data_IF_887452458663
#
_entry.id   IF_887452458663
#
_cell.length_a   1.000
_cell.length_b   1.000
_cell.length_c   1.000
_cell.angle_alpha   90.00
_cell.angle_beta   90.00
_cell.angle_gamma   90.00
#
_symmetry.space_group_name_H-M   'P 1'
#
loop_
_entity.id
_entity.type
_entity.pdbx_description
1 polymer ?
#
# COMPACT_ATOMS: atom_id res chain seq x y z
N UNK A 1 -8.15 -36.43 31.68
CA UNK A 1 -7.66 -35.05 30.70
C UNK A 1 -8.24 -35.20 29.84
N UNK A 2 -9.36 -33.68 29.84
CA UNK A 2 -9.95 -33.13 28.80
C UNK A 2 -9.06 -32.48 28.25
N UNK A 3 -8.78 -32.67 27.04
CA UNK A 3 -8.31 -31.23 26.62
C UNK A 3 -8.89 -30.28 26.58
N UNK A 4 -8.30 -29.00 27.32
CA UNK A 4 -8.63 -27.50 27.57
C UNK A 4 -9.16 -26.97 26.01
N UNK A 5 -10.18 -26.62 25.66
CA UNK A 5 -10.68 -26.49 23.93
C UNK A 5 -10.36 -24.55 24.66
N UNK A 6 -8.71 -24.25 24.25
CA UNK A 6 -8.47 -22.77 24.18
C UNK A 6 -9.31 -21.65 23.20
N UNK A 7 -10.15 -21.27 23.39
CA UNK A 7 -10.66 -20.63 23.76
C UNK A 7 -10.39 -19.40 22.50
N UNK A 8 -10.11 -19.18 21.28
CA UNK A 8 -9.36 -18.20 20.58
C UNK A 8 -10.84 -17.00 20.59
N UNK A 9 -10.48 -16.14 21.74
CA UNK A 9 -11.37 -14.75 21.38
C UNK A 9 -10.40 -14.15 20.32
N UNK A 10 -11.71 -13.67 19.56
CA UNK A 10 -11.36 -12.91 18.79
C UNK A 10 -11.16 -11.20 19.64
N UNK A 11 -9.71 -10.89 19.66
CA UNK A 11 -9.84 -9.17 20.36
C UNK A 11 -9.58 -8.10 19.50
N UNK A 12 -10.18 -7.30 20.13
CA UNK A 12 -9.77 -6.11 18.99
C UNK A 12 -8.44 -5.72 18.82
N UNK A 13 -7.81 -4.97 18.38
CA UNK A 13 -6.42 -4.35 18.18
C UNK A 13 -6.10 -3.96 19.45
N UNK A 14 -6.64 -3.11 20.01
CA UNK A 14 -6.75 -2.58 21.57
C UNK A 14 -6.73 -3.49 22.69
N UNK A 15 -6.66 -4.60 22.40
CA UNK A 15 -6.44 -5.86 23.54
C UNK A 15 -7.57 -6.45 24.22
N UNK A 16 -8.84 -5.44 24.05
CA UNK A 16 -10.47 -6.01 24.52
C UNK A 16 -11.22 -7.19 23.39
N UNK A 17 -11.60 -8.05 24.42
CA UNK A 17 -12.59 -8.98 23.77
C UNK A 17 -13.78 -7.81 22.88
N UNK A 18 -13.81 -8.25 21.96
CA UNK A 18 -14.81 -7.74 20.63
C UNK A 18 -16.21 -7.87 21.51
N UNK A 19 -16.44 -6.77 22.05
CA UNK A 19 -17.85 -6.25 22.64
C UNK A 19 -18.85 -6.33 21.79
N UNK A 20 -19.44 -6.96 21.63
CA UNK A 20 -20.70 -6.97 20.56
C UNK A 20 -21.59 -5.59 21.59
N UNK A 21 -21.59 -4.37 20.95
CA UNK A 21 -22.70 -3.50 21.58
C UNK A 21 -24.09 -3.99 21.61
N UNK A 22 -24.54 -3.92 22.54
CA UNK A 22 -25.84 -4.20 22.64
C UNK A 22 -26.23 -2.78 22.26
N UNK A 23 -27.77 -3.36 21.19
CA UNK A 23 -28.17 -2.57 20.05
C UNK A 23 -27.87 -1.02 20.86
N UNK A 24 -26.81 -0.63 19.73
CA UNK A 24 -26.85 1.73 20.46
C UNK A 24 -28.16 1.93 19.78
N UNK A 25 -28.62 2.50 20.22
CA UNK A 25 -30.27 3.37 19.95
C UNK A 25 -29.36 3.73 18.68
N UNK A 26 -29.95 3.73 17.82
CA UNK A 26 -29.47 4.58 16.17
C UNK A 26 -29.94 5.97 16.61
N UNK A 27 -29.69 6.92 17.10
CA UNK A 27 -29.97 8.00 16.99
C UNK A 27 -28.42 8.48 16.88
N UNK A 28 -27.43 8.03 16.52
CA UNK A 28 -26.19 9.20 16.22
C UNK A 28 -26.12 10.26 15.61
N UNK A 29 -26.67 10.97 16.00
CA UNK A 29 -26.61 12.42 14.87
C UNK A 29 -25.13 12.63 14.31
N UNK A 30 -25.25 13.34 13.45
CA UNK A 30 -24.46 13.37 12.83
C UNK A 30 -22.98 14.35 13.48
N UNK A 31 -23.06 14.93 14.06
CA UNK A 31 -22.45 16.12 15.11
C UNK A 31 -21.74 14.69 16.46
N UNK A 32 -22.68 13.29 16.88
CA UNK A 32 -21.98 13.14 17.73
C UNK A 32 -20.61 11.70 16.79
N UNK A 33 -21.20 11.84 15.51
CA UNK A 33 -20.24 10.82 14.80
C UNK A 33 -18.50 11.44 14.86
N UNK A 34 -18.84 13.19 14.48
CA UNK A 34 -17.96 14.18 14.02
C UNK A 34 -17.08 14.34 15.34
N UNK A 35 -17.77 14.16 16.26
CA UNK A 35 -17.06 14.17 18.01
C UNK A 35 -16.11 13.40 18.03
N UNK A 36 -16.50 11.70 17.99
CA UNK A 36 -15.89 10.81 17.99
C UNK A 36 -14.94 10.87 17.09
N UNK A 37 -14.55 11.42 15.84
CA UNK A 37 -13.72 11.43 15.10
C UNK A 37 -12.73 12.00 15.51
N UNK A 38 -13.40 13.28 15.80
CA UNK A 38 -12.43 14.09 16.57
C UNK A 38 -11.43 14.19 17.82
N UNK A 39 -12.02 13.49 18.47
CA UNK A 39 -12.08 13.24 19.81
C UNK A 39 -10.58 11.81 19.53
N UNK A 40 -11.02 10.90 18.69
CA UNK A 40 -10.12 9.51 18.31
C UNK A 40 -8.72 10.37 17.64
N UNK A 41 -8.88 10.95 16.39
CA UNK A 41 -8.10 12.22 16.58
C UNK A 41 -6.89 12.69 16.79
N UNK A 42 -7.07 13.37 18.02
CA UNK A 42 -6.38 13.83 19.54
C UNK A 42 -6.07 12.82 20.13
N UNK A 43 -6.74 11.73 20.26
CA UNK A 43 -6.34 11.03 21.82
C UNK A 43 -5.22 9.78 20.98
N UNK A 44 -5.00 9.80 19.71
CA UNK A 44 -3.81 8.69 19.55
C UNK A 44 -2.64 8.96 19.53
N UNK A 45 -1.68 8.48 20.29
CA UNK A 45 -0.77 8.34 20.33
C UNK A 45 0.33 7.90 19.51
N UNK A 46 0.75 9.22 18.52
CA UNK A 46 1.54 8.81 17.46
C UNK A 46 2.80 8.09 17.97
N UNK A 47 3.32 7.18 16.93
CA UNK A 47 4.78 6.59 16.81
C UNK A 47 5.14 7.22 15.53
N UNK A 48 6.86 7.90 16.00
CA UNK A 48 7.43 8.50 14.50
C UNK A 48 7.79 7.28 13.49
N UNK A 49 7.87 7.70 12.10
CA UNK A 49 8.07 6.77 11.46
C UNK A 49 7.12 5.55 10.97
N UNK A 50 6.96 5.34 9.58
CA UNK A 50 6.43 4.03 9.04
C UNK A 50 6.77 2.59 8.93
N UNK A 51 6.08 1.86 9.88
CA UNK A 51 6.83 0.78 10.35
C UNK A 51 5.96 -0.09 9.42
N UNK A 52 6.43 -1.56 9.21
CA UNK A 52 5.88 -2.30 8.72
C UNK A 52 5.15 -3.15 9.90
N UNK A 53 3.97 -3.58 9.08
CA UNK A 53 3.11 -3.97 10.35
C UNK A 53 2.12 -5.22 10.04
N UNK A 54 2.86 -6.42 10.25
CA UNK A 54 2.39 -7.72 10.18
C UNK A 54 0.70 -7.87 10.76
N UNK A 55 0.61 -6.74 11.81
CA UNK A 55 -0.99 -6.72 12.51
C UNK A 55 -1.74 -7.35 11.28
N UNK A 56 -2.17 -7.06 10.22
CA UNK A 56 -3.66 -7.21 9.69
C UNK A 56 -3.04 -9.23 9.14
N UNK A 57 -1.82 -9.53 8.97
CA UNK A 57 -1.73 -10.32 8.12
C UNK A 57 -1.86 -11.56 9.48
N UNK A 58 -1.46 -11.12 10.80
CA UNK A 58 -2.26 -11.95 12.37
C UNK A 58 -3.74 -11.89 12.22
N UNK A 59 -4.22 -11.03 12.54
CA UNK A 59 -5.65 -10.81 12.41
C UNK A 59 -6.57 -11.61 11.43
N UNK A 60 -5.84 -11.87 9.96
CA UNK A 60 -6.69 -12.55 8.85
C UNK A 60 -6.47 -13.95 9.50
N UNK A 61 -5.64 -14.08 9.67
CA UNK A 61 -4.98 -15.83 10.49
C UNK A 61 -6.18 -16.26 11.17
N UNK A 62 -6.18 -15.43 12.28
CA UNK A 62 -7.23 -15.22 13.69
C UNK A 62 -8.41 -15.07 13.28
N UNK A 63 -9.48 -14.43 12.16
CA UNK A 63 -10.28 -14.63 11.47
C UNK A 63 -10.69 -15.72 11.21
N UNK A 64 -9.84 -16.52 10.16
CA UNK A 64 -10.14 -17.84 9.10
C UNK A 64 -9.88 -18.37 9.55
N UNK A 65 -9.21 -18.65 11.25
CA UNK A 65 -9.47 -19.79 11.94
C UNK A 65 -10.95 -19.82 12.54
N UNK A 66 -11.39 -18.68 13.23
CA UNK A 66 -12.69 -18.27 13.96
C UNK A 66 -13.47 -18.36 12.72
N UNK A 67 -13.30 -17.72 11.44
CA UNK A 67 -14.92 -18.17 11.03
C UNK A 67 -14.87 -19.40 10.09
N UNK A 68 -13.94 -20.84 10.14
CA UNK A 68 -14.06 -21.76 9.55
C UNK A 68 -15.56 -22.96 10.48
N UNK A 69 -15.45 -22.92 11.81
CA UNK A 69 -16.34 -23.51 12.45
C UNK A 69 -17.79 -23.08 12.26
N UNK A 70 -18.05 -21.19 12.00
CA UNK A 70 -19.18 -20.85 11.25
C UNK A 70 -19.93 -21.00 9.85
N UNK A 71 -18.79 -21.09 9.43
CA UNK A 71 -19.05 -21.31 7.99
C UNK A 71 -19.22 -23.14 7.66
N UNK A 72 -18.78 -24.15 8.48
CA UNK A 72 -18.83 -25.86 8.41
C UNK A 72 -20.16 -25.92 8.96
N UNK A 73 -20.78 -25.50 9.73
CA UNK A 73 -22.12 -25.10 10.62
C UNK A 73 -22.77 -24.91 9.54
N UNK A 74 -23.26 -23.47 8.90
CA UNK A 74 -23.59 -22.69 7.84
C UNK A 74 -24.19 -24.07 6.61
N UNK A 75 -22.69 -24.32 5.89
CA UNK A 75 -23.32 -25.36 5.39
C UNK A 75 -23.51 -26.90 5.35
N UNK A 76 -23.97 -27.04 6.50
CA UNK A 76 -24.27 -28.23 6.65
C UNK A 76 -25.83 -28.37 6.38
N UNK A 77 -26.23 -28.52 5.34
CA UNK A 77 -27.85 -29.38 5.16
C UNK A 77 -28.63 -29.97 6.26
N UNK A 78 -27.90 -30.09 6.68
CA UNK A 78 -28.69 -30.92 8.40
C UNK A 78 -29.24 -30.28 9.07
N UNK A 79 -28.79 -28.74 9.29
CA UNK A 79 -29.16 -28.09 10.40
C UNK A 79 -29.74 -26.92 9.72
N UNK A 80 -31.11 -27.02 9.86
CA UNK A 80 -32.42 -26.32 10.17
C UNK A 80 -32.19 -24.56 10.92
N UNK A 81 -32.23 -23.44 9.72
CA UNK A 81 -32.03 -22.16 10.43
C UNK A 81 -33.06 -22.18 11.20
N UNK A 82 -32.69 -21.72 12.96
CA UNK A 82 -33.27 -21.68 14.18
C UNK A 82 -33.72 -20.39 14.39
N UNK A 83 -33.22 -19.23 13.34
CA UNK A 83 -33.20 -17.83 13.22
C UNK A 83 -33.30 -17.18 12.61
N UNK A 84 -33.73 -16.07 12.15
CA UNK A 84 -33.40 -15.46 10.59
C UNK A 84 -31.81 -14.60 10.51
N UNK A 85 -31.27 -14.49 11.81
CA UNK A 85 -29.82 -14.24 11.69
C UNK A 85 -29.00 -15.70 11.30
N UNK A 86 -29.11 -16.78 11.67
CA UNK A 86 -28.88 -17.95 11.08
C UNK A 86 -29.00 -18.15 9.23
N UNK A 87 -30.34 -18.20 9.28
CA UNK A 87 -30.89 -17.93 7.93
C UNK A 87 -29.99 -16.66 6.79
N UNK A 88 -30.04 -15.10 7.18
CA UNK A 88 -28.92 -14.17 6.80
C UNK A 88 -27.68 -14.84 6.41
N UNK A 89 -26.76 -16.17 7.75
CA UNK A 89 -25.69 -16.78 7.23
C UNK A 89 -25.66 -17.33 6.36
N UNK A 90 -26.62 -18.66 6.25
CA UNK A 90 -26.95 -19.52 5.68
C UNK A 90 -26.81 -18.66 3.66
N UNK A 91 -27.56 -17.96 3.37
CA UNK A 91 -28.23 -17.20 2.10
C UNK A 91 -26.48 -16.56 1.71
N UNK A 92 -25.95 -15.76 2.39
CA UNK A 92 -24.86 -14.64 1.88
C UNK A 92 -23.32 -15.70 2.17
N UNK A 93 -23.63 -16.96 2.28
CA UNK A 93 -22.28 -17.78 2.57
C UNK A 93 -21.48 -17.66 1.81
N UNK A 94 -21.31 -18.02 0.62
CA UNK A 94 -20.70 -17.39 -0.66
C UNK A 94 -20.15 -16.01 -0.78
N UNK A 95 -20.62 -14.65 -0.26
CA UNK A 95 -20.45 -13.63 -0.37
C UNK A 95 -19.02 -13.68 1.05
N UNK A 96 -19.48 -14.14 2.08
CA UNK A 96 -18.64 -14.25 3.02
C UNK A 96 -16.94 -14.91 2.92
N UNK A 97 -17.46 -16.08 2.30
CA UNK A 97 -16.15 -16.65 1.78
C UNK A 97 -15.55 -16.43 0.76
N UNK A 98 -15.85 -15.04 -0.29
CA UNK A 98 -15.55 -14.67 -0.92
C UNK A 98 -14.51 -13.60 -0.82
N UNK A 99 -15.43 -12.74 0.29
CA UNK A 99 -14.96 -11.52 1.01
C UNK A 99 -13.65 -11.59 1.77
N UNK A 100 -13.81 -12.90 2.73
CA UNK A 100 -12.38 -13.25 3.37
C UNK A 100 -11.68 -13.75 2.68
N UNK A 101 -11.17 -14.36 1.59
CA UNK A 101 -10.32 -14.90 0.50
C UNK A 101 -9.89 -13.60 -0.31
N UNK A 102 -10.65 -12.72 -0.38
CA UNK A 102 -10.33 -11.55 -0.83
C UNK A 102 -9.24 -10.71 -0.18
N UNK A 103 -10.08 -10.54 1.15
CA UNK A 103 -9.92 -9.36 2.28
C UNK A 103 -8.26 -10.18 2.55
N UNK A 104 -7.79 -11.02 3.21
CA UNK A 104 -7.16 -11.99 3.44
C UNK A 104 -5.73 -11.82 1.97
N UNK A 105 -6.12 -11.78 1.01
CA UNK A 105 -5.49 -11.90 -0.29
C UNK A 105 -4.71 -10.50 -0.22
N UNK A 106 -5.35 -9.49 -0.03
CA UNK A 106 -4.73 -8.36 0.30
C UNK A 106 -4.03 -7.70 0.97
N UNK A 107 -3.89 -8.92 2.78
CA UNK A 107 -2.95 -8.31 3.24
C UNK A 107 -1.92 -9.57 3.73
N UNK A 108 -1.54 -10.19 2.65
CA UNK A 108 -0.40 -10.75 2.09
C UNK A 108 1.02 -10.39 2.95
N UNK A 109 0.82 -8.90 1.70
CA UNK A 109 2.01 -8.41 1.63
C UNK A 109 2.22 -7.22 3.14
N UNK A 110 3.69 -7.54 3.54
CA UNK A 110 3.51 -6.04 4.60
C UNK A 110 3.51 -4.59 4.41
N UNK A 111 2.61 -4.27 4.90
CA UNK A 111 1.98 -3.08 4.32
C UNK A 111 2.52 -1.56 5.41
N UNK A 112 3.63 -0.61 5.17
CA UNK A 112 4.23 0.43 5.68
C UNK A 112 3.23 1.73 5.81
N UNK A 113 2.44 1.62 7.15
CA UNK A 113 1.63 2.19 7.61
C UNK A 113 1.84 3.36 9.20
N UNK A 114 0.98 4.24 9.15
CA UNK A 114 1.38 4.85 10.45
C UNK A 114 1.01 4.06 11.30
N UNK A 115 1.75 4.35 12.36
CA UNK A 115 1.41 3.16 13.98
C UNK A 115 0.82 4.38 15.45
N UNK A 116 -0.07 3.33 15.96
CA UNK A 116 -0.05 4.59 16.87
C UNK A 116 -0.15 3.26 18.19
N UNK A 117 -0.14 4.11 19.20
CA UNK A 117 -0.16 3.18 20.33
C UNK A 117 -2.11 3.65 21.15
N UNK A 118 -2.54 2.36 21.56
CA UNK A 118 -3.50 2.08 22.01
C UNK A 118 -3.56 2.62 23.95
N UNK A 119 -4.56 2.79 24.30
CA UNK A 119 -4.20 2.82 25.35
C UNK A 119 -4.05 1.76 26.48
N UNK A 120 -4.07 1.03 26.11
CA UNK A 120 -3.79 -0.38 26.34
C UNK A 120 -1.97 -0.71 26.34
N UNK A 121 -1.58 0.24 25.57
CA UNK A 121 -0.35 -0.27 25.17
C UNK A 121 0.25 -0.68 24.14
N UNK A 122 -0.67 -1.49 23.11
CA UNK A 122 -0.93 -2.11 21.90
C UNK A 122 -0.19 -0.94 20.95
N UNK A 123 0.07 -1.51 19.88
CA UNK A 123 0.94 -0.82 18.67
C UNK A 123 0.35 -1.66 17.77
N UNK A 124 -0.41 -0.58 16.67
CA UNK A 124 -1.38 -1.00 15.76
C UNK A 124 -1.43 0.19 14.53
N UNK A 125 -1.29 -0.26 13.22
CA UNK A 125 -1.58 0.82 12.14
C UNK A 125 -3.03 2.01 12.65
N UNK A 126 -2.43 3.16 12.07
CA UNK A 126 -3.73 3.57 12.93
C UNK A 126 -5.31 3.95 12.27
N UNK A 127 -4.79 3.28 11.07
CA UNK A 127 -6.19 2.96 10.16
C UNK A 127 -6.78 2.27 10.43
N UNK A 128 -6.41 0.86 11.79
CA UNK A 128 -6.96 -0.12 11.93
C UNK A 128 -8.15 0.94 12.96
N UNK A 129 -7.64 1.44 13.58
CA UNK A 129 -8.15 2.32 15.11
C UNK A 129 -9.19 3.00 14.45
N UNK A 130 -8.94 3.85 13.28
CA UNK A 130 -9.76 4.55 13.07
C UNK A 130 -11.72 3.75 12.03
N UNK A 131 -10.75 2.40 11.39
CA UNK A 131 -12.15 1.80 11.23
C UNK A 131 -12.96 1.46 11.79
N UNK A 132 -11.98 0.57 12.90
CA UNK A 132 -12.65 0.26 14.67
C UNK A 132 -13.85 1.12 15.29
N UNK A 133 -13.24 2.67 15.63
CA UNK A 133 -14.01 3.81 15.83
C UNK A 133 -15.01 3.72 15.31
N UNK A 134 -15.02 4.09 14.01
CA UNK A 134 -16.04 4.34 13.23
C UNK A 134 -17.33 3.55 12.99
N UNK A 135 -16.90 2.14 12.66
CA UNK A 135 -17.78 0.91 12.55
C UNK A 135 -18.56 0.63 13.57
N UNK A 136 -17.92 0.71 15.04
CA UNK A 136 -18.45 0.82 15.97
C UNK A 136 -19.27 2.00 16.49
N UNK A 137 -18.79 3.00 15.80
CA UNK A 137 -19.96 4.26 16.08
C UNK A 137 -21.01 4.25 15.04
N UNK A 138 -21.19 3.57 14.41
CA UNK A 138 -22.34 3.65 13.57
C UNK A 138 -23.01 2.50 13.85
N UNK A 139 -22.87 1.02 14.70
CA UNK A 139 -23.36 -0.33 15.01
C UNK A 139 -22.96 -0.72 13.90
N UNK A 140 -22.28 -0.82 13.21
CA UNK A 140 -21.27 -1.71 12.00
C UNK A 140 -22.24 -1.80 10.87
N UNK A 141 -23.43 -0.65 10.58
CA UNK A 141 -23.83 -0.56 9.68
C UNK A 141 -23.24 0.58 8.95
N UNK A 142 -22.56 0.73 7.63
CA UNK A 142 -22.27 1.34 6.97
C UNK A 142 -23.15 1.93 5.73
N UNK A 143 -22.91 3.79 5.87
CA UNK A 143 -23.13 4.74 5.00
C UNK A 143 -22.59 5.32 4.55
N UNK A 144 -22.21 5.97 3.02
CA UNK A 144 -21.37 5.87 2.91
C UNK A 144 -21.48 7.92 2.90
N UNK A 145 -22.59 8.74 3.32
CA UNK A 145 -22.84 9.47 4.28
C UNK A 145 -21.49 10.08 5.69
N UNK A 146 -22.16 9.10 6.72
CA UNK A 146 -21.68 8.85 7.46
C UNK A 146 -20.02 8.81 7.55
N UNK A 147 -19.97 7.79 6.40
CA UNK A 147 -18.06 7.24 6.52
C UNK A 147 -17.65 9.06 6.04
N UNK A 148 -18.02 9.52 4.95
CA UNK A 148 -17.29 10.52 4.47
C UNK A 148 -17.14 12.13 5.28
N UNK A 149 -18.39 11.97 5.98
CA UNK A 149 -18.33 13.19 7.36
C UNK A 149 -17.63 12.66 8.55
N UNK A 150 -17.00 11.21 8.74
CA UNK A 150 -16.33 10.67 9.78
C UNK A 150 -14.77 11.02 9.78
N UNK A 151 -14.62 10.48 8.15
CA UNK A 151 -13.31 10.85 7.56
C UNK A 151 -12.90 12.09 7.71
N UNK A 152 -13.78 13.08 7.07
CA UNK A 152 -13.61 14.91 6.95
C UNK A 152 -13.27 15.48 8.28
N UNK A 153 -14.02 14.65 9.32
CA UNK A 153 -13.97 15.57 10.63
C UNK A 153 -12.27 15.24 11.21
N UNK A 154 -12.59 13.64 11.82
CA UNK A 154 -10.94 13.06 11.69
C UNK A 154 -9.76 13.63 10.87
N UNK A 155 -9.70 14.42 9.31
CA UNK A 155 -8.90 15.13 9.15
C UNK A 155 -8.72 16.71 9.44
N UNK A 156 -9.72 16.82 10.06
CA UNK A 156 -9.74 18.10 10.08
C UNK A 156 -8.70 18.45 11.49
N UNK A 157 -8.25 17.26 12.41
CA UNK A 157 -6.77 17.40 13.32
C UNK A 157 -6.04 16.61 13.16
N UNK A 158 -6.07 15.49 11.83
CA UNK A 158 -4.95 14.69 11.73
C UNK A 158 -5.34 14.05 10.29
N UNK A 159 -4.25 14.46 9.15
CA UNK A 159 -4.36 13.94 7.91
C UNK A 159 -3.87 12.86 7.35
N UNK A 160 -4.57 11.80 6.73
CA UNK A 160 -4.56 10.69 6.46
C UNK A 160 -3.18 10.48 5.12
N UNK A 161 -2.50 9.50 5.27
CA UNK A 161 -1.76 9.47 3.96
C UNK A 161 -2.64 8.94 3.03
N UNK A 162 -1.72 8.94 1.95
CA UNK A 162 -2.33 8.53 0.83
C UNK A 162 -2.30 6.65 0.52
N UNK A 163 -1.62 6.39 1.04
CA UNK A 163 -1.05 4.68 1.44
C UNK A 163 -2.29 4.43 2.26
N UNK A 164 -2.77 4.96 3.54
CA UNK A 164 -4.15 4.87 4.24
C UNK A 164 -4.94 4.92 4.08
N UNK A 165 -5.23 5.78 2.54
CA UNK A 165 -6.69 5.82 1.94
C UNK A 165 -6.71 4.77 1.51
N UNK A 166 -5.73 4.20 0.64
CA UNK A 166 -6.04 2.93 -0.03
C UNK A 166 -6.22 1.68 0.81
N UNK A 167 -5.60 1.39 2.21
CA UNK A 167 -6.46 0.43 3.09
C UNK A 167 -7.24 0.74 3.83
N UNK A 168 -8.08 1.84 3.33
CA UNK A 168 -9.56 2.21 4.33
C UNK A 168 -10.44 1.05 4.48
N UNK A 169 -11.10 0.85 2.64
CA UNK A 169 -11.53 -0.40 2.40
C UNK A 169 -11.21 -1.51 2.74
N UNK A 170 -10.33 -2.38 2.43
CA UNK A 170 -9.56 -3.62 3.21
C UNK A 170 -9.90 -3.32 4.55
N UNK A 171 -9.42 -2.26 5.34
CA UNK A 171 -9.22 -2.49 6.85
C UNK A 171 -10.76 -2.32 7.23
N UNK A 172 -11.59 -1.83 6.51
CA UNK A 172 -12.79 -1.86 7.32
C UNK A 172 -14.31 -2.92 6.88
N UNK A 173 -13.71 -3.88 5.67
CA UNK A 173 -13.73 -5.46 5.28
C UNK A 173 -13.64 -6.39 6.58
N UNK A 174 -12.02 -6.10 6.80
CA UNK A 174 -11.87 -6.94 7.71
C UNK A 174 -12.29 -6.70 9.37
N UNK A 175 -12.69 -5.85 9.56
CA UNK A 175 -13.42 -5.36 10.70
C UNK A 175 -14.35 -5.59 10.95
N UNK A 176 -15.26 -6.03 9.72
CA UNK A 176 -16.40 -6.33 9.87
C UNK A 176 -17.01 -7.67 9.49
N UNK A 177 -15.59 -8.10 9.00
CA UNK A 177 -15.80 -9.76 9.29
C UNK A 177 -15.09 -10.06 10.40
N UNK A 178 -14.66 -9.70 10.79
CA UNK A 178 -14.48 -10.11 12.56
C UNK A 178 -15.47 -9.87 13.53
N UNK A 179 -16.26 -9.16 12.99
CA UNK A 179 -17.40 -8.93 13.40
C UNK A 179 -18.62 -9.88 13.58
N UNK A 180 -19.01 -10.15 11.87
CA UNK A 180 -19.76 -11.36 11.65
C UNK A 180 -19.37 -12.53 12.33
N UNK A 181 -17.37 -12.98 12.36
CA UNK A 181 -17.44 -13.63 12.42
C UNK A 181 -17.90 -14.35 14.07
N UNK A 182 -17.31 -13.20 15.02
CA UNK A 182 -18.17 -13.18 16.42
C UNK A 182 -19.40 -13.26 16.43
N UNK A 183 -20.05 -12.76 16.02
CA UNK A 183 -21.56 -12.77 15.81
C UNK A 183 -22.54 -14.61 15.71
N UNK A 184 -21.74 -15.03 14.65
CA UNK A 184 -21.90 -16.07 13.96
C UNK A 184 -21.68 -17.21 15.02
N UNK A 185 -19.98 -16.95 16.12
CA UNK A 185 -19.51 -18.23 16.77
C UNK A 185 -20.79 -17.95 18.25
N UNK A 186 -21.25 -16.57 18.48
CA UNK A 186 -22.74 -16.39 19.62
C UNK A 186 -23.77 -17.08 18.72
N UNK A 187 -23.97 -16.99 17.72
CA UNK A 187 -25.17 -18.14 17.21
C UNK A 187 -25.17 -19.26 16.82
N UNK A 188 -23.73 -19.70 16.93
CA UNK A 188 -23.91 -21.27 17.21
C UNK A 188 -23.52 -21.79 18.78
N UNK A 189 -23.67 -20.92 19.83
CA UNK A 189 -23.74 -21.00 21.25
C UNK A 189 -25.30 -21.24 21.61
N UNK A 190 -25.90 -19.96 20.94
CA UNK A 190 -27.09 -19.82 21.47
C UNK A 190 -28.19 -19.62 19.97
N UNK A 191 -28.39 -20.63 19.30
CA UNK A 191 -29.10 -20.70 17.99
C UNK A 191 -30.36 -19.37 18.35
N UNK A 192 -30.86 -19.31 19.17
CA UNK A 192 -32.34 -18.67 19.36
C UNK A 192 -32.21 -17.50 19.78
N UNK A 193 -30.81 -16.81 19.79
CA UNK A 193 -30.69 -15.47 19.92
C UNK A 193 -30.61 -14.59 18.86
N UNK A 194 -31.15 -13.37 19.41
CA UNK A 194 -31.13 -11.57 18.09
C UNK A 194 -29.79 -11.27 17.95
N UNK A 195 -28.79 -11.62 17.26
CA UNK A 195 -27.20 -10.75 17.28
C UNK A 195 -27.22 -9.96 16.00
N UNK A 196 -28.29 -9.30 15.61
CA UNK A 196 -27.94 -8.66 14.28
C UNK A 196 -27.34 -8.67 12.97
N UNK A 197 -26.80 -9.84 13.32
CA UNK A 197 -25.77 -10.23 11.82
C UNK A 197 -26.42 -10.28 10.79
N UNK A 198 -27.52 -9.84 10.06
CA UNK A 198 -28.21 -9.27 9.01
C UNK A 198 -27.97 -7.81 9.06
N UNK A 199 -27.33 -6.99 9.91
CA UNK A 199 -27.31 -5.75 9.73
C UNK A 199 -25.54 -5.55 9.33
N UNK A 200 -24.83 -6.34 9.90
CA UNK A 200 -23.60 -6.30 9.20
C UNK A 200 -23.13 -6.98 7.84
N UNK A 201 -23.92 -8.07 7.57
CA UNK A 201 -23.62 -8.12 6.19
C UNK A 201 -24.18 -7.60 5.28
N UNK A 202 -25.45 -6.99 5.67
CA UNK A 202 -26.09 -5.51 5.12
C UNK A 202 -24.64 -4.47 5.21
N UNK A 203 -23.95 -3.74 5.96
CA UNK A 203 -23.05 -3.64 6.16
C UNK A 203 -21.55 -3.54 4.76
N UNK A 204 -21.30 -5.11 4.99
CA UNK A 204 -20.37 -5.44 4.06
C UNK A 204 -20.99 -5.46 2.58
N UNK A 205 -22.10 -5.63 2.35
CA UNK A 205 -22.76 -5.52 0.98
C UNK A 205 -22.12 -4.39 0.44
N UNK A 206 -22.74 -2.96 0.97
CA UNK A 206 -23.15 -1.65 0.91
C UNK A 206 -21.30 -1.50 0.84
N UNK A 207 -20.73 -1.32 1.63
CA UNK A 207 -18.78 -1.86 1.22
C UNK A 207 -18.60 -1.65 0.09
N UNK A 208 -19.01 -3.41 -0.55
CA UNK A 208 -19.07 -3.55 -1.95
C UNK A 208 -19.36 -2.83 -2.83
N UNK A 209 -20.43 -2.59 -3.02
CA UNK A 209 -21.30 -1.75 -3.86
C UNK A 209 -21.22 -0.01 -4.00
N UNK A 210 -20.54 0.77 -2.99
CA UNK A 210 -20.05 1.57 -2.73
C UNK A 210 -19.05 1.98 -3.99
N UNK A 211 -19.25 3.00 -4.92
CA UNK A 211 -18.22 3.24 -5.74
C UNK A 211 -17.21 4.59 -4.91
N UNK A 212 -16.23 3.31 -4.55
CA UNK A 212 -14.80 3.96 -3.66
C UNK A 212 -14.07 5.20 -4.28
N UNK A 213 -13.91 5.18 -5.85
CA UNK A 213 -13.03 6.11 -6.41
C UNK A 213 -13.98 7.67 -6.52
N UNK A 214 -15.33 7.53 -6.47
CA UNK A 214 -15.97 8.79 -6.17
C UNK A 214 -15.57 9.01 -4.62
N UNK A 215 -16.04 8.19 -3.60
CA UNK A 215 -15.94 8.49 -2.09
C UNK A 215 -14.81 8.79 -1.73
N UNK A 216 -13.62 8.02 -2.12
CA UNK A 216 -12.11 8.53 -1.75
C UNK A 216 -11.28 9.50 -2.05
N UNK A 217 -11.89 9.72 -3.68
CA UNK A 217 -11.16 11.39 -4.14
C UNK A 217 -10.86 12.83 -3.42
N UNK A 218 -12.38 12.87 -3.28
CA UNK A 218 -12.66 14.33 -2.14
C UNK A 218 -11.99 14.16 -0.77
N UNK A 219 -11.66 13.01 0.03
CA UNK A 219 -10.72 12.51 0.93
C UNK A 219 -9.27 12.97 0.72
N UNK A 220 -8.77 13.09 -0.47
CA UNK A 220 -6.95 13.15 -0.71
C UNK A 220 -6.91 14.65 -0.49
N UNK A 221 -5.99 14.96 0.68
CA UNK A 221 -6.41 16.56 0.75
C UNK A 221 -5.35 17.33 -0.10
N UNK A 222 -4.24 16.50 -0.38
CA UNK A 222 -3.59 17.33 -1.35
C UNK A 222 -3.46 17.31 -2.82
N UNK A 223 -4.71 16.75 -3.36
CA UNK A 223 -5.20 16.24 -4.76
C UNK A 223 -5.99 17.59 -4.99
N UNK A 224 -6.69 17.96 -3.80
CA UNK A 224 -7.40 19.70 -4.00
C UNK A 224 -6.34 20.66 -4.35
N UNK A 225 -4.67 20.90 -3.78
CA UNK A 225 -3.71 21.16 -4.22
C UNK A 225 -3.45 21.19 -5.23
N UNK A 226 -2.98 20.02 -6.04
CA UNK A 226 -2.93 19.38 -8.01
C UNK A 226 -4.08 20.19 -8.63
N UNK A 227 -5.17 20.42 -7.83
CA UNK A 227 -6.46 20.15 -8.93
C UNK A 227 -5.99 22.00 -9.38
N UNK A 228 -5.50 23.06 -8.34
CA UNK A 228 -4.72 24.12 -8.85
C UNK A 228 -3.98 24.95 -9.55
N UNK A 229 -3.67 23.53 -10.40
CA UNK A 229 -2.93 23.13 -11.85
C UNK A 229 -3.10 24.83 -12.64
N UNK A 230 -2.27 25.71 -12.83
CA UNK A 230 -2.24 26.91 -13.83
C UNK A 230 -2.45 26.63 -14.87
N UNK A 231 -2.60 25.37 -15.63
CA UNK A 231 -2.77 25.04 -16.71
C UNK A 231 -4.30 24.38 -16.74
N UNK A 232 -4.33 24.24 -15.59
CA UNK A 232 -6.05 23.66 -15.72
C UNK A 232 -5.73 22.18 -16.01
N UNK A 233 -5.03 21.75 -16.51
CA UNK A 233 -5.02 20.16 -17.14
C UNK A 233 -5.44 19.09 -16.46
N UNK A 234 -4.82 19.45 -15.34
CA UNK A 234 -4.72 18.49 -14.33
C UNK A 234 -6.52 18.11 -13.84
N UNK A 235 -7.25 19.04 -13.64
CA UNK A 235 -8.70 19.00 -13.12
C UNK A 235 -9.61 18.45 -13.98
N UNK A 236 -9.13 18.41 -15.45
CA UNK A 236 -9.89 18.16 -16.65
C UNK A 236 -9.58 16.70 -16.81
N UNK A 237 -8.33 15.63 -16.15
CA UNK A 237 -8.17 14.33 -16.54
C UNK A 237 -9.11 13.19 -16.06
N UNK A 238 -9.09 12.41 -16.60
CA UNK A 238 -9.33 11.23 -15.76
C UNK A 238 -8.79 10.46 -14.84
N UNK A 239 -9.36 9.52 -13.71
CA UNK A 239 -9.50 9.34 -12.79
C UNK A 239 -8.11 8.70 -12.89
N UNK A 240 -7.54 7.83 -13.69
CA UNK A 240 -6.29 6.60 -13.51
C UNK A 240 -5.60 7.72 -13.93
N UNK A 241 -5.52 8.77 -14.37
CA UNK A 241 -4.23 9.71 -15.06
C UNK A 241 -3.80 10.36 -13.86
N UNK A 242 -5.12 11.08 -12.75
CA UNK A 242 -4.98 11.79 -11.31
C UNK A 242 -3.76 10.54 -10.57
N UNK A 243 -4.59 9.41 -10.47
CA UNK A 243 -4.24 8.29 -9.93
C UNK A 243 -2.54 8.18 -10.06
N UNK A 244 -1.76 7.90 -11.20
CA UNK A 244 -0.53 8.13 -11.28
C UNK A 244 0.03 9.45 -11.08
N UNK A 245 -0.18 10.67 -11.08
CA UNK A 245 0.21 11.27 -10.52
C UNK A 245 0.38 11.28 -8.87
N UNK A 246 -0.58 10.95 -8.54
CA UNK A 246 -0.76 10.59 -6.60
C UNK A 246 0.13 9.81 -6.04
N UNK A 247 0.14 8.92 -7.03
CA UNK A 247 1.21 7.67 -7.03
C UNK A 247 2.65 8.74 -7.03
N UNK A 248 3.01 9.40 -8.05
CA UNK A 248 4.49 10.24 -7.88
C UNK A 248 4.23 11.05 -6.33
N UNK A 249 3.52 11.58 -6.29
CA UNK A 249 3.63 12.39 -5.35
C UNK A 249 4.04 11.81 -4.03
N UNK A 250 3.07 10.74 -3.64
CA UNK A 250 3.63 9.47 -2.75
C UNK A 250 4.95 9.36 -2.86
N UNK A 251 5.58 8.69 -4.13
CA UNK A 251 6.96 8.15 -4.21
C UNK A 251 7.26 8.93 -3.75
N UNK A 252 7.53 10.05 -4.23
CA UNK A 252 8.68 11.55 -3.92
C UNK A 252 8.47 11.86 -2.27
N UNK A 253 7.34 11.83 -1.80
CA UNK A 253 7.38 12.09 -0.52
C UNK A 253 7.86 11.24 0.54
N UNK A 254 7.74 9.87 0.12
CA UNK A 254 8.20 8.83 0.98
C UNK A 254 9.74 8.73 0.99
N UNK A 255 10.44 9.07 -0.25
CA UNK A 255 11.62 9.20 -0.26
C UNK A 255 12.45 10.57 -0.08
N UNK A 256 11.52 11.66 0.83
CA UNK A 256 11.88 12.71 1.04
C UNK A 256 11.56 12.78 2.72
N UNK A 257 12.14 14.42 3.09
CA UNK A 257 11.82 14.36 4.53
C UNK A 257 10.87 15.50 4.40
N UNK A 258 9.57 15.19 3.52
CA UNK A 258 8.44 16.14 3.07
C UNK A 258 7.25 15.27 3.58
N UNK A 259 6.18 15.67 3.99
CA UNK A 259 4.69 15.43 3.82
C UNK A 259 4.10 15.06 2.22
N UNK A 260 3.17 13.87 1.48
CA UNK A 260 2.36 14.67 0.65
C UNK A 260 2.20 15.91 0.20
N UNK A 261 1.71 16.15 0.93
CA UNK A 261 0.54 17.59 1.09
C UNK A 261 1.85 18.94 0.86
N UNK A 262 3.47 18.72 1.80
CA UNK A 262 3.81 19.52 0.72
C UNK A 262 4.68 19.59 -0.24
N UNK A 263 5.12 18.35 -0.93
CA UNK A 263 5.57 17.48 -2.47
C UNK A 263 4.52 18.42 -3.25
N UNK A 264 3.04 18.16 -2.87
CA UNK A 264 2.12 18.67 -3.88
C UNK A 264 2.17 20.31 -3.96
N UNK A 265 2.42 20.95 -2.76
CA UNK A 265 2.65 22.63 -2.68
C UNK A 265 3.79 22.81 -3.72
N UNK A 266 4.89 22.07 -3.01
CA UNK A 266 5.90 22.52 -4.47
C UNK A 266 6.17 22.76 -5.71
N UNK A 267 5.16 21.64 -5.93
CA UNK A 267 5.14 20.86 -7.61
C UNK A 267 3.73 22.50 -8.08
N UNK A 268 2.72 22.71 -7.25
CA UNK A 268 2.32 24.11 -7.45
C UNK A 268 2.77 25.53 -7.53
N UNK A 269 3.95 25.40 -6.46
CA UNK A 269 4.62 26.57 -6.68
C UNK A 269 5.46 26.74 -7.59
N UNK A 270 6.39 25.42 -8.00
CA UNK A 270 7.09 25.55 -9.41
C UNK A 270 6.57 25.79 -10.99
N UNK A 271 5.00 25.40 -10.43
CA UNK A 271 4.06 25.55 -12.12
C UNK A 271 3.84 26.58 -12.21
N UNK A 272 3.60 27.77 -11.00
CA UNK A 272 3.26 29.04 -11.00
C UNK A 272 4.44 29.99 -11.19
N UNK A 273 5.56 29.45 -10.86
CA UNK A 273 6.90 30.19 -11.25
C UNK A 273 7.20 30.13 -12.52
N UNK A 274 6.82 29.06 -13.49
CA UNK A 274 6.75 28.88 -14.85
C UNK A 274 5.91 29.44 -15.49
N UNK A 275 4.28 29.77 -14.85
CA UNK A 275 3.45 30.75 -15.35
C UNK A 275 3.92 32.16 -14.95
N UNK A 276 4.56 32.24 -14.11
CA UNK A 276 4.93 33.73 -13.81
C UNK A 276 6.28 34.36 -14.70
N UNK A 277 6.88 33.18 -15.34
CA UNK A 277 8.23 33.84 -16.19
C UNK A 277 7.87 33.27 -17.92
N UNK A 278 7.20 33.69 -18.55
CA UNK A 278 6.26 32.91 -19.84
C UNK A 278 7.81 32.33 -20.70
N UNK A 279 7.96 31.92 -21.07
CA UNK A 279 8.84 31.30 -22.10
C UNK A 279 8.25 32.01 -23.74
N UNK A 280 9.49 32.10 -24.90
CA UNK A 280 9.16 33.48 -25.82
C UNK A 280 8.02 32.00 -26.95
N UNK A 281 7.95 30.93 -26.55
CA UNK A 281 7.11 30.45 -27.19
C UNK A 281 5.23 29.53 -25.99
N UNK A 282 4.62 30.17 -26.54
CA UNK A 282 3.57 29.94 -25.31
C UNK A 282 3.37 28.10 -25.43
N UNK A 283 3.66 27.44 -25.81
CA UNK A 283 3.39 26.12 -25.76
C UNK A 283 4.22 25.75 -24.87
N UNK A 284 5.78 25.87 -24.55
CA UNK A 284 6.49 25.67 -23.72
C UNK A 284 6.18 26.39 -22.36
N UNK A 285 5.47 27.42 -22.11
CA UNK A 285 5.04 27.84 -20.82
C UNK A 285 3.97 27.25 -20.51
N UNK A 286 2.42 26.95 -21.65
CA UNK A 286 1.95 26.26 -21.02
C UNK A 286 2.01 24.53 -20.48
N UNK A 287 3.27 23.76 -21.44
CA UNK A 287 3.79 22.64 -20.51
C UNK A 287 4.45 22.67 -19.28
N UNK A 288 4.90 23.69 -19.22
CA UNK A 288 5.88 23.81 -17.84
C UNK A 288 5.33 24.66 -16.49
N UNK A 289 3.96 25.48 -16.63
CA UNK A 289 2.70 25.76 -15.84
C UNK A 289 2.04 24.85 -15.08
N UNK A 290 2.26 23.55 -15.87
CA UNK A 290 1.53 22.32 -15.65
C UNK A 290 2.33 21.45 -14.59
N UNK A 291 1.49 20.88 -13.50
CA UNK A 291 1.65 19.67 -12.60
C UNK A 291 2.72 19.20 -12.57
N UNK A 292 2.12 18.12 -14.01
CA UNK A 292 2.70 17.23 -14.75
C UNK A 292 4.02 17.13 -15.22
N UNK A 293 5.01 18.39 -15.39
CA UNK A 293 6.30 18.61 -15.83
C UNK A 293 6.76 18.18 -14.76
N UNK A 294 6.60 18.22 -13.77
CA UNK A 294 7.13 18.16 -12.64
C UNK A 294 7.07 16.77 -11.66
N UNK A 295 5.79 16.45 -11.91
CA UNK A 295 5.92 14.78 -11.34
C UNK A 295 6.22 13.79 -11.87
N UNK A 296 6.10 13.79 -13.48
CA UNK A 296 6.06 12.79 -14.83
C UNK A 296 7.22 12.94 -15.55
N UNK A 297 7.80 14.18 -16.07
CA UNK A 297 8.61 14.89 -16.95
C UNK A 297 9.55 15.44 -16.79
N UNK A 298 10.39 16.25 -17.44
CA UNK A 298 11.78 16.85 -17.11
C UNK A 298 12.25 17.84 -15.94
N UNK A 299 10.84 18.22 -15.54
CA UNK A 299 10.92 19.32 -14.13
C UNK A 299 10.71 18.27 -13.01
N UNK A 300 10.85 16.87 -12.77
CA UNK A 300 11.12 15.84 -11.85
C UNK A 300 12.38 16.31 -11.07
N UNK A 301 13.51 16.67 -11.74
CA UNK A 301 14.86 16.72 -11.20
C UNK A 301 14.89 18.36 -9.94
N UNK A 302 14.06 19.11 -10.55
CA UNK A 302 14.00 20.30 -10.15
C UNK A 302 13.06 20.28 -8.60
N UNK A 303 11.98 19.36 -8.62
CA UNK A 303 11.39 18.86 -7.32
C UNK A 303 11.33 18.27 -6.82
N UNK A 304 12.81 17.52 -7.10
CA UNK A 304 13.24 16.29 -6.20
C UNK A 304 14.38 17.28 -5.40
N UNK A 305 14.85 18.33 -5.94
CA UNK A 305 15.94 18.59 -5.48
C UNK A 305 15.44 19.80 -3.89
N UNK A 306 14.22 20.45 -4.39
CA UNK A 306 13.62 21.22 -3.34
C UNK A 306 12.58 20.96 -2.63
N UNK A 307 12.64 19.79 -3.20
CA UNK A 307 11.90 18.25 -1.87
C UNK A 307 13.05 17.64 -0.97
N UNK A 308 14.17 17.77 -1.37
CA UNK A 308 15.62 16.58 -0.56
C UNK A 308 15.10 15.56 -0.77
N UNK A 309 14.61 14.76 -1.88
CA UNK A 309 14.63 13.30 -2.37
C UNK A 309 15.73 12.70 -2.17
N UNK A 310 16.10 11.98 -1.74
CA UNK A 310 17.16 10.78 -1.16
C UNK A 310 16.62 9.60 -2.10
N UNK A 311 17.32 9.74 -3.59
CA UNK A 311 17.11 8.63 -4.58
C UNK A 311 17.73 7.17 -3.51
N UNK A 312 17.25 5.77 -3.82
CA UNK A 312 17.43 4.53 -3.14
C UNK A 312 19.36 4.38 -3.44
N UNK A 313 19.40 3.77 -3.23
CA UNK A 313 21.25 3.17 -3.26
C UNK A 313 20.90 2.32 -4.75
N UNK A 314 19.80 1.66 -5.48
CA UNK A 314 20.05 0.98 -6.60
C UNK A 314 19.72 2.14 -7.72
N UNK A 315 19.11 3.43 -7.75
CA UNK A 315 18.67 4.29 -8.56
C UNK A 315 20.06 5.22 -8.60
N UNK A 316 20.83 5.22 -7.37
CA UNK A 316 22.29 6.09 -7.87
C UNK A 316 23.14 4.99 -7.74
N UNK A 317 22.83 3.91 -8.03
CA UNK A 317 24.47 2.84 -8.56
C UNK A 317 23.90 3.15 -10.42
N UNK A 318 22.46 3.03 -10.73
CA UNK A 318 21.73 2.67 -11.83
C UNK A 318 22.81 4.37 -12.63
N UNK A 319 22.07 5.60 -11.98
CA UNK A 319 22.38 6.94 -12.32
C UNK A 319 23.92 7.57 -12.39
N UNK A 320 24.99 6.55 -11.71
CA UNK A 320 26.43 6.51 -11.69
C UNK A 320 26.60 5.54 -12.94
N UNK A 321 26.24 4.70 -13.18
CA UNK A 321 26.72 3.37 -14.58
C UNK A 321 26.02 4.20 -15.45
N UNK A 322 24.94 4.67 -15.86
CA UNK A 322 24.64 5.42 -17.20
C UNK A 322 25.46 7.01 -17.56
N UNK A 323 26.04 7.38 -16.29
CA UNK A 323 26.84 8.91 -16.92
C UNK A 323 28.10 8.50 -16.67
N UNK A 324 28.50 7.55 -16.51
CA UNK A 324 29.98 6.67 -16.42
C UNK A 324 30.46 5.49 -17.43
N UNK A 325 29.85 4.97 -18.25
CA UNK A 325 29.67 3.82 -18.88
C UNK A 325 31.04 3.39 -19.19
N UNK A 326 32.00 4.19 -20.04
CA UNK A 326 33.19 4.13 -20.06
C UNK A 326 34.19 3.65 -19.04
N UNK A 327 34.17 4.47 -18.19
CA UNK A 327 35.36 4.42 -16.59
C UNK A 327 34.88 2.69 -15.85
N UNK A 328 33.48 2.18 -15.85
CA UNK A 328 32.66 1.37 -15.58
C UNK A 328 32.82 -0.05 -16.53
N UNK A 329 32.92 -0.36 -18.03
CA UNK A 329 32.45 -1.11 -18.35
C UNK A 329 34.00 -1.78 -19.01
N UNK A 330 35.08 -0.98 -19.58
CA UNK A 330 36.45 -1.41 -19.96
C UNK A 330 37.17 -2.13 -18.35
N UNK A 331 37.32 -1.19 -17.33
CA UNK A 331 37.59 -1.97 -16.16
C UNK A 331 36.87 -3.16 -15.65
N UNK A 332 35.69 -3.56 -16.00
CA UNK A 332 34.84 -4.21 -15.40
C UNK A 332 35.37 -5.85 -15.90
N UNK A 333 35.59 -5.27 -17.39
CA UNK A 333 35.49 -6.39 -18.30
C UNK A 333 37.05 -6.77 -18.12
N UNK A 334 38.08 -5.50 -17.72
CA UNK A 334 39.67 -6.40 -17.45
C UNK A 334 39.67 -6.95 -16.17
N UNK A 335 38.74 -6.58 -14.99
CA UNK A 335 38.67 -6.91 -13.74
C UNK A 335 38.09 -8.95 -14.06
N UNK A 336 37.16 -9.06 -14.86
CA UNK A 336 36.07 -10.25 -14.86
C UNK A 336 37.43 -11.19 -15.44
N UNK A 337 37.80 -10.28 -16.71
CA UNK A 337 38.81 -11.60 -17.56
C UNK A 337 40.03 -11.75 -16.29
N UNK A 338 40.63 -10.82 -15.59
CA UNK A 338 41.50 -11.30 -14.87
C UNK A 338 40.99 -12.67 -13.82
N UNK A 339 39.99 -12.57 -13.32
CA UNK A 339 39.29 -13.30 -12.23
C UNK A 339 38.99 -14.57 -13.07
N UNK A 340 38.58 -14.34 -14.02
CA UNK A 340 38.09 -16.10 -15.21
C UNK A 340 39.77 -16.85 -14.90
N UNK A 341 40.81 -15.89 -15.76
CA UNK A 341 42.03 -16.64 -16.04
C UNK A 341 42.51 -16.85 -14.73
N UNK A 342 42.24 -16.36 -13.86
CA UNK A 342 43.36 -16.58 -12.58
C UNK A 342 42.83 -17.66 -11.77
N UNK A 343 41.26 -17.45 -11.71
CA UNK A 343 40.85 -19.20 -11.39
C UNK A 343 40.83 -20.49 -12.04
N UNK A 344 40.72 -20.33 -13.29
CA UNK A 344 40.96 -21.19 -14.04
C UNK A 344 42.69 -21.61 -13.94
N UNK A 345 43.68 -20.99 -14.04
CA UNK A 345 44.81 -20.96 -13.58
C UNK A 345 45.49 -22.23 -12.36
N UNK A 346 44.55 -20.93 -11.51
CA UNK A 346 44.83 -21.68 -9.83
C UNK A 346 44.14 -23.16 -9.63
N UNK A 347 43.21 -23.57 -10.42
CA UNK A 347 42.21 -24.87 -10.51
C UNK A 347 42.98 -25.71 -11.51
N UNK A 348 43.70 -25.10 -12.64
CA UNK A 348 44.09 -26.59 -13.40
C UNK A 348 45.14 -26.71 -13.01
N UNK A 349 46.51 -26.05 -12.48
CA UNK A 349 47.90 -25.95 -12.62
C UNK A 349 48.13 -26.37 -11.30
N UNK A 350 48.74 -27.71 -10.81
CA UNK A 350 49.64 -27.88 -9.52
C UNK A 350 50.58 -27.24 -9.25
N UNK A 351 50.72 -27.11 -7.89
CA UNK A 351 51.70 -26.24 -7.08
C UNK A 351 53.66 -26.65 -8.10
N UNK A 352 53.62 -27.43 -8.56
CA UNK A 352 55.03 -28.20 -8.96
C UNK A 352 54.84 -27.91 -10.47
N UNK A 353 54.60 -27.30 -10.86
CA UNK A 353 54.45 -26.86 -12.83
C UNK A 353 55.38 -25.87 -12.94
N UNK A 354 55.79 -26.13 -13.96
CA UNK A 354 56.97 -25.23 -14.45
C UNK A 354 56.49 -23.87 -14.56
N UNK A 355 57.50 -22.51 -14.37
CA UNK A 355 56.95 -20.95 -15.13
C UNK A 355 56.08 -20.72 -16.62
N UNK A 356 56.80 -21.74 -17.47
CA UNK A 356 56.50 -21.99 -18.88
C UNK A 356 55.14 -22.34 -18.98
N UNK A 357 54.81 -23.34 -18.47
CA UNK A 357 53.71 -23.88 -18.50
C UNK A 357 52.60 -23.09 -18.29
N UNK A 358 52.74 -22.74 -16.91
CA UNK A 358 51.86 -21.23 -16.05
C UNK A 358 51.53 -20.15 -17.23
N UNK A 359 52.36 -19.99 -17.81
CA UNK A 359 52.59 -18.80 -18.94
C UNK A 359 51.71 -19.19 -19.76
N UNK A 360 51.60 -20.50 -20.46
CA UNK A 360 51.34 -20.85 -21.95
C UNK A 360 49.81 -21.52 -21.29
N UNK A 361 49.49 -21.50 -20.33
CA UNK A 361 47.85 -21.98 -19.59
C UNK A 361 47.37 -20.47 -19.43
N UNK A 362 47.67 -19.50 -18.95
CA UNK A 362 47.57 -17.95 -19.10
C UNK A 362 47.44 -17.22 -20.36
N UNK A 363 48.24 -17.59 -21.36
CA UNK A 363 48.29 -16.99 -22.87
C UNK A 363 46.90 -18.04 -23.68
N UNK A 364 46.82 -19.18 -23.41
CA UNK A 364 45.41 -20.00 -24.01
C UNK A 364 44.14 -20.05 -23.20
N UNK A 365 44.34 -19.61 -22.18
CA UNK A 365 42.76 -19.07 -21.44
C UNK A 365 42.91 -17.90 -21.53
N UNK A 366 43.33 -16.73 -21.79
CA UNK A 366 42.90 -15.08 -21.80
C UNK A 366 42.17 -14.96 -23.03
N UNK A 367 42.08 -15.99 -24.19
CA UNK A 367 41.02 -15.10 -25.66
C UNK A 367 39.68 -16.12 -24.92
N UNK A 368 39.63 -17.23 -24.96
CA UNK A 368 38.05 -17.52 -24.43
C UNK A 368 37.89 -16.66 -23.12
N UNK A 369 38.59 -16.49 -22.27
CA UNK A 369 38.18 -15.96 -20.94
C UNK A 369 37.87 -14.24 -20.79
N UNK A 370 38.54 -13.69 -22.14
CA UNK A 370 37.83 -12.13 -22.31
C UNK A 370 36.55 -12.06 -22.97
N UNK A 371 36.35 -13.09 -24.13
CA UNK A 371 34.60 -13.36 -24.39
C UNK A 371 33.93 -13.80 -23.59
N UNK A 372 34.00 -14.50 -22.81
CA UNK A 372 33.16 -15.14 -21.44
C UNK A 372 32.90 -13.76 -20.76
N UNK A 373 34.25 -12.88 -20.18
CA UNK A 373 34.24 -11.58 -19.72
C UNK A 373 32.79 -10.86 -20.44
N UNK A 374 33.46 -10.42 -21.86
CA UNK A 374 32.24 -9.43 -22.35
C UNK A 374 30.91 -9.69 -22.68
N UNK A 375 30.37 -11.29 -22.97
CA UNK A 375 29.70 -11.68 -22.63
C UNK A 375 28.57 -11.60 -21.27
N UNK A 376 29.35 -12.31 -20.34
CA UNK A 376 28.53 -11.77 -19.05
C UNK A 376 28.37 -10.27 -18.44
N UNK A 377 29.31 -9.64 -19.05
CA UNK A 377 29.12 -7.86 -18.93
C UNK A 377 27.89 -7.43 -19.67
N UNK A 378 27.95 -7.53 -20.75
CA UNK A 378 26.80 -7.61 -21.64
C UNK A 378 25.48 -7.78 -21.48
N UNK A 379 25.28 -9.10 -20.55
CA UNK A 379 24.39 -9.70 -20.09
C UNK A 379 23.69 -8.77 -18.24
N UNK A 380 24.71 -8.55 -17.78
CA UNK A 380 24.44 -7.72 -16.69
C UNK A 380 24.57 -6.69 -17.24
N UNK A 381 25.12 -5.92 -18.02
CA UNK A 381 23.97 -3.96 -18.31
C UNK A 381 22.96 -4.54 -18.99
N UNK A 382 22.66 -5.21 -19.74
CA UNK A 382 21.00 -5.49 -20.16
C UNK A 382 20.17 -5.93 -18.89
N UNK A 383 20.54 -6.59 -18.20
CA UNK A 383 19.92 -6.25 -16.65
C UNK A 383 19.74 -5.36 -16.09
N UNK A 384 20.54 -5.09 -15.97
CA UNK A 384 20.46 -3.37 -14.98
C UNK A 384 19.55 -2.48 -15.43
N UNK A 385 20.62 -2.49 -17.08
CA UNK A 385 19.88 -0.88 -18.18
C UNK A 385 18.34 -1.27 -18.70
N UNK A 386 17.13 -1.44 -18.19
CA UNK A 386 16.22 -1.74 -19.08
C UNK A 386 16.06 -1.13 -20.59
N UNK A 387 15.51 -1.75 -21.66
CA UNK A 387 15.88 -1.05 -22.60
C UNK A 387 14.66 0.08 -22.89
N UNK A 388 14.59 1.18 -22.97
CA UNK A 388 14.08 2.53 -23.65
C UNK A 388 12.86 1.89 -24.97
N UNK A 389 11.64 2.26 -24.38
CA UNK A 389 11.01 1.69 -25.75
C UNK A 389 10.66 3.24 -26.17
N UNK A 390 11.49 3.32 -27.65
CA UNK A 390 11.25 4.29 -28.09
C UNK A 390 9.81 5.17 -28.40
N UNK A 391 9.61 5.93 -28.63
CA UNK A 391 7.86 6.32 -29.05
C UNK A 391 7.78 5.99 -30.50
N UNK A 392 6.74 5.17 -31.32
CA UNK A 392 6.24 4.77 -32.38
C UNK A 392 5.40 5.40 -32.95
N UNK A 393 6.02 6.52 -33.79
CA UNK A 393 5.16 7.22 -34.63
C UNK A 393 3.88 7.01 -35.40
N UNK A 394 2.57 6.89 -34.88
CA UNK A 394 1.59 5.97 -35.82
C UNK A 394 1.55 6.84 -37.22
N UNK A 395 1.53 6.06 -38.30
CA UNK A 395 1.46 6.68 -39.87
C UNK A 395 0.34 6.61 -40.56
N UNK A 396 -0.38 6.08 -39.61
CA UNK A 396 -1.70 5.44 -40.30
C UNK A 396 -2.83 6.75 -40.55
#
# INVERSE_FOLDING_TARGET
>A
MTPQSGHLELVRSDGKPLRVAAAVDMETGPDKLSLSATELARNLAWIPGQQESRNFRDRCEILTRAFRPVLASVQNPAVKPSSDDFRALQEQIYLLSGELGETCTTFSEPHKLPQVRTPHGTIIPRIAALAEDYLAAVGYQFSQESFSAYIQAFQQVTVLKMAEIWMLVPVMKLVLMEHIAELGRRLLEDPSGSYAVRDAIRGLQEIKQTPWKVVTEPLILFDRVLRDDPAGAYSRMDYETREQYRKQVVKIADRSDCSEMRVASEVLALAREAQAQPHSDPRLTLRDSHVGSYLVAEGMGVLRERTGFHPPFTVRLRTFLLQHPDELYLPGIAALTFAIVSGVVLLLTPPTTSLWLVLLAILAVLLPGSQSAVQIMNYLATLLLPAQTLPKLDFS
#
